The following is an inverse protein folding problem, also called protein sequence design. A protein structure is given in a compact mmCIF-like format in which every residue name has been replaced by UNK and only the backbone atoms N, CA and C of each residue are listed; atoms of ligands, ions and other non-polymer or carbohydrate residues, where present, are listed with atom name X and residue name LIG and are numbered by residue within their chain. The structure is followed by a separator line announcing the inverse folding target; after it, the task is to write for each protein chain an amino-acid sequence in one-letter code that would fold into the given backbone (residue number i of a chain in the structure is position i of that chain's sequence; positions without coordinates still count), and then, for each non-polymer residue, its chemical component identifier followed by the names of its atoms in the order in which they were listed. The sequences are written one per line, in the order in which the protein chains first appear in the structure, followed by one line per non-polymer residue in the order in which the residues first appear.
data_IF_435843026541
#
_entry.id   IF_435843026541
#
_cell.length_a   1.000
_cell.length_b   1.000
_cell.length_c   1.000
_cell.angle_alpha   90.00
_cell.angle_beta   90.00
_cell.angle_gamma   90.00
#
_symmetry.space_group_name_H-M   'P 1'
#
loop_
_entity.id
_entity.type
_entity.pdbx_description
1 polymer ?
#
# COMPACT_ATOMS: atom_id res chain seq x y z
N UNK A 1 -29.51 -11.75 20.93
CA UNK A 1 -28.97 -12.68 20.37
C UNK A 1 -27.75 -12.99 20.47
N UNK A 2 -27.48 -14.21 20.43
CA UNK A 2 -25.98 -14.53 20.47
C UNK A 2 -24.93 -13.51 19.64
N UNK A 3 -23.84 -12.80 20.49
CA UNK A 3 -22.76 -12.09 20.13
C UNK A 3 -22.03 -12.90 18.84
N UNK A 4 -23.27 -12.54 17.56
CA UNK A 4 -21.92 -13.49 16.36
C UNK A 4 -20.25 -13.15 16.09
N UNK A 5 -19.68 -14.33 16.02
CA UNK A 5 -18.20 -14.21 15.79
C UNK A 5 -18.21 -13.50 14.70
N UNK A 6 -17.42 -12.38 14.38
CA UNK A 6 -16.96 -11.78 13.50
C UNK A 6 -15.63 -12.29 13.38
N UNK A 7 -15.55 -12.77 11.87
CA UNK A 7 -14.07 -13.24 11.08
C UNK A 7 -13.84 -12.26 10.03
N UNK A 8 -12.76 -11.50 10.39
CA UNK A 8 -12.57 -10.49 9.67
C UNK A 8 -11.28 -11.11 8.55
N UNK A 9 -11.25 -11.11 7.37
CA UNK A 9 -10.28 -11.18 6.59
C UNK A 9 -10.58 -10.07 5.12
N UNK A 10 -10.39 -8.68 5.49
CA UNK A 10 -10.12 -8.16 4.60
C UNK A 10 -9.19 -6.75 4.66
N UNK A 11 -7.93 -7.44 5.37
CA UNK A 11 -6.98 -7.03 5.75
C UNK A 11 -6.12 -5.91 5.01
N UNK A 12 -6.35 -6.20 3.72
CA UNK A 12 -5.85 -5.70 2.59
C UNK A 12 -6.48 -4.67 1.78
N UNK A 13 -7.39 -3.93 2.20
CA UNK A 13 -8.42 -2.73 2.29
C UNK A 13 -7.56 -2.15 3.52
N UNK A 14 -8.12 -2.69 4.63
CA UNK A 14 -7.11 -1.74 5.76
C UNK A 14 -7.02 -3.39 7.38
N UNK A 15 -5.78 -3.09 7.76
CA UNK A 15 -5.48 -3.79 8.97
C UNK A 15 -7.00 -3.44 10.26
N UNK A 16 -7.08 -5.22 10.54
CA UNK A 16 -8.65 -5.21 11.63
C UNK A 16 -8.16 -4.45 12.59
N UNK A 17 -7.27 -5.30 13.16
CA UNK A 17 -6.49 -4.75 14.22
C UNK A 17 -5.21 -4.04 14.42
N UNK A 18 -5.18 -3.07 15.06
CA UNK A 18 -4.04 -1.94 15.27
C UNK A 18 -3.16 -2.56 16.33
N UNK A 19 -1.88 -1.79 15.77
CA UNK A 19 -0.80 -2.16 16.66
C UNK A 19 -1.30 -1.48 18.27
N UNK A 20 -0.66 -2.44 19.05
CA UNK A 20 -0.99 -1.83 20.25
C UNK A 20 -0.22 -0.24 21.00
N UNK A 21 -1.36 0.32 21.70
CA UNK A 21 -0.81 1.84 21.69
C UNK A 21 -1.44 2.81 20.61
N UNK A 22 -1.53 2.61 19.24
CA UNK A 22 -2.31 3.03 18.41
C UNK A 22 -3.27 3.97 18.64
N UNK A 23 -4.49 3.37 19.36
CA UNK A 23 -5.40 4.27 19.68
C UNK A 23 -5.37 5.32 21.12
N UNK A 24 -4.50 4.56 21.64
CA UNK A 24 -3.89 5.24 23.02
C UNK A 24 -2.74 7.02 22.79
N UNK A 25 -2.02 6.26 21.82
CA UNK A 25 -1.38 7.67 21.59
C UNK A 25 -1.94 8.42 20.70
N UNK A 26 -3.02 8.49 19.73
CA UNK A 26 -4.08 9.14 19.30
C UNK A 26 -4.91 9.85 20.06
N UNK A 27 -5.27 9.31 21.02
CA UNK A 27 -6.35 9.70 21.89
C UNK A 27 -5.55 11.00 22.81
N UNK A 28 -4.35 10.10 23.67
CA UNK A 28 -3.85 11.29 24.68
C UNK A 28 -3.48 12.49 24.38
N UNK A 29 -2.79 12.32 22.45
CA UNK A 29 -2.72 13.88 22.06
C UNK A 29 -3.69 14.71 22.06
N UNK A 30 -4.72 14.17 21.62
CA UNK A 30 -6.20 14.87 21.82
C UNK A 30 -6.87 15.33 22.91
N UNK A 31 -6.20 14.57 24.04
CA UNK A 31 -7.03 14.78 25.35
C UNK A 31 -6.36 15.81 26.05
N UNK A 32 -4.55 15.59 26.15
CA UNK A 32 -3.67 15.75 27.16
C UNK A 32 -2.51 17.22 26.38
N UNK A 33 -2.26 16.88 25.22
CA UNK A 33 -1.51 17.59 24.40
C UNK A 33 -2.05 19.06 23.48
N UNK A 34 -3.05 18.33 22.30
CA UNK A 34 -3.25 19.13 21.24
C UNK A 34 -2.61 20.16 20.64
N UNK A 35 -1.36 20.34 20.64
CA UNK A 35 -0.53 21.74 20.39
C UNK A 35 -0.10 21.33 18.81
N UNK A 36 -0.10 22.30 18.22
CA UNK A 36 0.33 22.45 17.06
C UNK A 36 2.30 22.81 16.35
N UNK A 37 3.19 21.72 16.07
CA UNK A 37 4.29 21.77 16.01
C UNK A 37 5.22 22.93 15.57
N UNK A 38 4.42 23.74 14.62
CA UNK A 38 5.33 24.90 13.68
C UNK A 38 5.14 25.82 14.56
N UNK A 39 6.70 26.29 14.29
CA UNK A 39 6.54 27.99 15.43
C UNK A 39 6.24 27.93 16.87
N UNK A 40 5.90 27.00 17.65
CA UNK A 40 5.97 27.00 19.03
C UNK A 40 7.37 27.06 19.72
N UNK A 41 7.39 28.42 20.43
CA UNK A 41 8.43 28.27 21.16
C UNK A 41 8.64 27.78 22.66
N UNK A 42 7.24 26.59 23.26
CA UNK A 42 7.58 26.60 24.46
C UNK A 42 7.47 25.09 24.56
N UNK A 43 7.99 24.18 25.45
CA UNK A 43 8.61 22.93 25.89
C UNK A 43 7.99 21.61 25.13
N UNK A 44 5.98 21.82 25.34
CA UNK A 44 5.20 20.76 24.81
C UNK A 44 5.34 20.83 23.36
N UNK A 45 5.76 21.97 22.60
CA UNK A 45 5.53 21.67 20.99
C UNK A 45 6.52 21.65 20.59
N UNK A 46 7.88 21.08 21.13
CA UNK A 46 8.98 20.40 21.06
C UNK A 46 8.95 19.41 21.39
N UNK A 47 8.26 18.62 22.35
CA UNK A 47 8.53 17.22 22.80
C UNK A 47 7.19 16.57 21.47
N UNK A 48 6.46 16.76 20.77
CA UNK A 48 5.40 16.55 20.36
C UNK A 48 6.23 16.85 18.35
N UNK A 49 7.06 17.91 18.58
CA UNK A 49 8.16 17.81 17.41
C UNK A 49 8.99 16.87 17.59
N UNK A 50 9.70 16.71 18.50
CA UNK A 50 10.74 15.46 18.64
C UNK A 50 9.89 14.17 18.24
N UNK A 51 9.00 13.56 18.72
CA UNK A 51 8.04 12.15 18.54
C UNK A 51 7.63 12.41 16.86
N UNK A 52 7.73 13.48 15.78
CA UNK A 52 6.95 13.52 14.86
C UNK A 52 8.60 12.99 13.83
N UNK A 53 9.67 13.57 14.51
CA UNK A 53 10.89 13.44 14.27
C UNK A 53 11.09 12.09 14.46
N UNK A 54 11.01 11.25 15.78
CA UNK A 54 11.78 9.84 15.89
C UNK A 54 9.84 9.06 14.55
N UNK A 55 8.88 9.46 14.47
CA UNK A 55 8.39 8.50 13.75
C UNK A 55 8.82 8.80 12.19
N UNK A 56 9.90 9.80 11.48
CA UNK A 56 10.42 9.37 10.30
C UNK A 56 11.47 9.08 10.38
N UNK A 57 12.21 9.28 11.61
CA UNK A 57 13.31 7.97 11.97
C UNK A 57 13.23 6.77 11.86
N UNK A 58 12.10 6.33 12.41
CA UNK A 58 12.01 4.57 12.49
C UNK A 58 10.85 4.50 10.95
N UNK A 59 10.85 5.29 10.25
CA UNK A 59 10.19 4.90 8.70
C UNK A 59 11.82 5.13 7.94
N UNK A 60 12.14 5.83 8.12
CA UNK A 60 13.76 5.91 7.67
C UNK A 60 14.16 4.47 7.79
N UNK A 61 15.10 3.82 8.79
CA UNK A 61 15.29 2.88 9.24
C UNK A 61 14.22 1.60 8.81
N UNK A 62 13.30 1.15 8.72
CA UNK A 62 12.35 0.36 8.88
C UNK A 62 12.70 -0.01 6.95
N UNK A 63 12.84 1.27 6.18
CA UNK A 63 13.08 0.89 5.06
C UNK A 63 14.32 0.97 4.15
N UNK A 64 15.79 1.09 5.48
CA UNK A 64 16.80 1.03 5.06
C UNK A 64 16.88 2.96 4.15
N UNK A 65 16.34 3.45 4.21
CA UNK A 65 16.24 4.81 3.90
C UNK A 65 17.28 5.94 4.90
N UNK A 66 18.40 6.56 4.53
CA UNK A 66 19.32 7.19 4.95
C UNK A 66 18.46 8.75 5.01
N UNK A 67 17.49 9.22 4.95
CA UNK A 67 17.25 10.66 4.73
C UNK A 67 16.09 10.83 5.76
N UNK A 68 15.84 10.89 7.03
CA UNK A 68 14.29 11.19 7.85
C UNK A 68 13.53 12.22 7.34
N UNK A 69 14.47 13.53 7.15
CA UNK A 69 14.08 14.50 6.72
C UNK A 69 13.37 14.51 5.27
N UNK A 70 13.80 13.52 4.48
CA UNK A 70 12.67 13.34 3.13
C UNK A 70 11.96 12.15 3.44
N UNK A 71 11.50 11.96 4.74
CA UNK A 71 9.69 11.39 5.00
C UNK A 71 8.72 12.45 4.94
N UNK A 72 8.35 12.60 3.96
CA UNK A 72 7.15 13.04 4.20
C UNK A 72 5.41 12.47 4.40
N UNK A 73 5.36 13.03 5.38
CA UNK A 73 3.64 12.33 5.75
C UNK A 73 2.46 13.16 4.67
N UNK A 74 2.14 12.02 4.08
CA UNK A 74 0.57 12.17 3.31
C UNK A 74 -0.56 11.90 4.18
N UNK A 75 -1.67 12.23 3.62
CA UNK A 75 -2.98 11.69 4.44
C UNK A 75 -3.50 10.54 3.94
N UNK A 76 -2.33 9.70 3.20
CA UNK A 76 -2.06 8.60 2.69
C UNK A 76 -1.69 8.26 1.43
N UNK A 77 -1.37 6.77 0.87
CA UNK A 77 -0.68 6.56 0.04
C UNK A 77 -0.54 7.19 -1.48
N UNK A 78 -2.30 7.14 -1.78
CA UNK A 78 -2.77 8.10 -2.52
C UNK A 78 -2.30 9.12 -3.34
N UNK A 79 -2.44 10.41 -1.71
CA UNK A 79 -1.61 11.44 -2.07
C UNK A 79 -0.45 11.20 -2.18
N UNK A 80 0.61 10.68 -1.56
CA UNK A 80 1.82 10.34 -2.10
C UNK A 80 2.21 9.91 -3.86
N UNK A 81 1.70 8.87 -3.74
CA UNK A 81 1.54 8.90 -5.42
C UNK A 81 0.85 9.56 -6.53
N UNK A 82 0.14 10.61 -6.01
CA UNK A 82 -0.53 11.96 -6.87
C UNK A 82 0.86 12.84 -6.56
N UNK A 83 1.77 13.60 -5.24
CA UNK A 83 2.50 13.95 -5.85
C UNK A 83 3.64 13.54 -6.33
N UNK A 84 3.89 12.26 -6.50
CA UNK A 84 4.98 12.37 -7.54
C UNK A 84 4.81 12.72 -9.02
N UNK A 85 3.94 12.00 -9.35
CA UNK A 85 3.30 11.60 -10.83
C UNK A 85 2.81 13.07 -11.51
N UNK A 86 1.98 13.37 -10.86
CA UNK A 86 1.77 15.26 -10.87
C UNK A 86 3.04 16.03 -10.79
N UNK A 87 3.89 16.12 -9.96
CA UNK A 87 5.04 17.03 -9.77
C UNK A 87 6.33 16.46 -10.85
N UNK A 88 6.22 15.17 -10.91
CA UNK A 88 7.15 14.90 -11.69
C UNK A 88 7.04 15.06 -13.44
N UNK A 89 5.93 14.70 -14.14
CA UNK A 89 5.59 14.05 -15.29
C UNK A 89 4.97 15.49 -16.12
N UNK A 90 5.49 15.93 -17.18
CA UNK A 90 5.23 16.79 -18.31
C UNK A 90 4.88 16.75 -19.63
N UNK A 91 4.06 17.43 -20.36
CA UNK A 91 3.64 17.03 -21.49
C UNK A 91 4.87 16.74 -22.42
N UNK A 92 4.35 14.87 -23.45
CA UNK A 92 5.41 13.92 -23.82
C UNK A 92 6.16 13.05 -23.04
N UNK A 93 6.28 13.23 -21.66
CA UNK A 93 7.09 11.90 -20.77
C UNK A 93 6.33 10.86 -20.93
N UNK A 94 7.07 9.78 -21.13
CA UNK A 94 6.06 8.44 -21.16
C UNK A 94 6.42 7.91 -19.63
N UNK A 95 5.58 7.13 -19.04
CA UNK A 95 5.76 6.50 -17.61
C UNK A 95 5.71 5.19 -18.10
N UNK A 96 6.19 4.06 -17.18
CA UNK A 96 5.95 2.71 -17.53
C UNK A 96 5.43 2.35 -16.13
N UNK A 97 4.36 1.30 -16.46
CA UNK A 97 3.36 0.63 -15.36
C UNK A 97 3.24 -0.55 -15.49
N UNK A 98 3.25 -1.27 -14.70
CA UNK A 98 2.80 -3.07 -14.87
C UNK A 98 1.24 -3.07 -15.43
N UNK A 99 0.46 -4.18 -15.81
CA UNK A 99 -0.56 -4.66 -15.59
C UNK A 99 -1.83 -4.65 -14.11
N UNK A 100 -0.98 -5.06 -13.69
CA UNK A 100 -1.47 -5.02 -12.53
C UNK A 100 -1.59 -3.49 -11.30
N UNK A 101 -1.64 -2.83 -11.63
CA UNK A 101 -1.71 -1.50 -10.77
C UNK A 101 -2.98 -1.37 -10.19
N UNK A 102 -2.67 -0.43 -9.22
CA UNK A 102 -4.23 0.25 -8.39
C UNK A 102 -4.62 1.39 -9.18
N UNK A 103 -5.83 1.53 -8.73
CA UNK A 103 -6.00 3.01 -9.20
C UNK A 103 -5.37 4.16 -8.59
N UNK A 104 -4.86 4.02 -7.11
CA UNK A 104 -4.35 4.91 -6.80
C UNK A 104 -2.80 5.63 -7.83
N UNK A 105 -2.71 4.45 -8.84
CA UNK A 105 -1.21 4.89 -9.36
C UNK A 105 -2.29 5.33 -11.12
N UNK A 106 -2.82 4.06 -11.55
CA UNK A 106 -3.43 4.30 -12.72
C UNK A 106 -4.35 5.84 -13.22
N UNK A 107 -5.41 6.23 -12.11
CA UNK A 107 -6.11 7.23 -11.90
C UNK A 107 -5.51 9.00 -12.18
N UNK A 108 -4.39 9.06 -11.51
CA UNK A 108 -4.05 10.14 -11.97
C UNK A 108 -3.55 10.15 -13.24
N UNK A 109 -2.71 9.17 -13.38
CA UNK A 109 -1.76 9.17 -14.83
C UNK A 109 -2.74 9.07 -15.52
N UNK A 110 -3.86 8.48 -15.82
CA UNK A 110 -4.59 8.48 -16.87
C UNK A 110 -5.75 9.91 -16.76
N UNK A 111 -5.92 10.81 -16.15
CA UNK A 111 -5.66 12.24 -15.48
C UNK A 111 -4.56 13.18 -16.61
N UNK A 112 -3.58 13.23 -16.50
CA UNK A 112 -2.75 13.51 -17.41
C UNK A 112 -2.29 13.20 -18.61
N UNK A 113 -2.46 12.32 -19.30
CA UNK A 113 -2.96 11.46 -20.45
C UNK A 113 -3.57 12.15 -20.82
N UNK A 114 -5.00 12.51 -20.33
CA UNK A 114 -5.79 12.94 -21.21
C UNK A 114 -5.82 14.41 -21.08
N UNK A 115 -5.20 15.47 -20.08
CA UNK A 115 -4.98 16.80 -19.81
C UNK A 115 -3.55 17.15 -20.52
N UNK A 116 -2.67 16.79 -20.38
CA UNK A 116 -1.01 17.48 -20.42
C UNK A 116 -0.34 15.97 -21.60
N UNK A 117 -1.06 15.08 -22.57
CA UNK A 117 -0.40 14.17 -23.52
C UNK A 117 0.26 13.01 -22.74
N UNK A 118 0.87 12.80 -21.60
CA UNK A 118 1.81 11.76 -21.20
C UNK A 118 1.10 10.49 -22.32
N UNK A 119 1.84 9.85 -22.19
CA UNK A 119 2.40 8.11 -22.88
C UNK A 119 2.18 7.37 -21.54
N UNK A 120 1.17 5.63 -21.36
CA UNK A 120 1.44 5.33 -20.59
C UNK A 120 2.08 3.68 -20.93
N UNK A 121 2.79 3.46 -20.68
CA UNK A 121 3.70 1.68 -21.07
C UNK A 121 3.17 1.14 -19.98
N UNK A 122 2.32 0.00 -20.61
CA UNK A 122 1.75 -0.73 -19.66
C UNK A 122 2.56 -1.98 -20.04
N UNK A 123 3.04 -2.51 -19.01
CA UNK A 123 3.75 -4.47 -19.25
C UNK A 123 3.11 -4.88 -19.05
N UNK A 124 2.31 -5.92 -19.77
CA UNK A 124 1.90 -7.15 -19.52
C UNK A 124 2.09 -7.89 -18.49
N UNK A 125 1.72 -8.00 -17.43
CA UNK A 125 1.75 -9.62 -17.07
C UNK A 125 1.02 -10.93 -17.41
N UNK A 126 1.62 -11.78 -16.49
CA UNK A 126 0.78 -13.07 -16.90
C UNK A 126 -0.42 -13.38 -16.23
N UNK A 127 -1.22 -14.38 -16.65
CA UNK A 127 -2.71 -14.45 -16.44
C UNK A 127 -2.29 -14.93 -14.01
N UNK A 128 -1.57 -15.29 -14.39
CA UNK A 128 -1.58 -15.19 -12.69
C UNK A 128 -0.96 -14.00 -12.04
N UNK A 129 -0.78 -12.74 -12.90
CA UNK A 129 -0.05 -11.51 -12.02
C UNK A 129 1.55 -11.57 -11.93
N UNK A 130 2.62 -12.92 -12.69
CA UNK A 130 3.62 -12.88 -12.98
C UNK A 130 4.33 -12.01 -13.83
N UNK A 131 5.42 -11.23 -13.72
CA UNK A 131 6.39 -10.71 -14.55
C UNK A 131 7.24 -11.18 -14.52
N UNK A 132 8.56 -11.01 -15.45
CA UNK A 132 9.21 -11.01 -15.60
C UNK A 132 10.32 -9.79 -15.61
N UNK A 133 11.89 -9.54 -14.81
CA UNK A 133 12.24 -8.75 -15.06
C UNK A 133 12.26 -7.99 -16.23
N UNK A 134 12.66 -8.81 -17.01
CA UNK A 134 13.40 -8.43 -18.57
C UNK A 134 12.03 -8.31 -20.01
N UNK A 135 10.45 -8.40 -18.83
CA UNK A 135 9.85 -7.98 -19.87
C UNK A 135 8.90 -6.58 -20.38
N UNK A 136 10.31 -5.63 -19.12
CA UNK A 136 10.11 -4.38 -19.12
C UNK A 136 10.94 -3.42 -20.32
N UNK A 137 12.00 -4.31 -20.81
CA UNK A 137 12.73 -3.20 -21.72
C UNK A 137 12.19 -3.17 -23.04
N UNK A 138 11.06 -3.81 -23.25
CA UNK A 138 10.80 -3.27 -24.99
C UNK A 138 9.86 -2.08 -24.74
N UNK A 139 9.33 -1.79 -23.35
CA UNK A 139 8.84 -1.13 -23.02
C UNK A 139 9.37 0.24 -22.29
N UNK A 140 10.68 0.29 -22.81
CA UNK A 140 11.21 1.53 -22.04
C UNK A 140 12.18 2.19 -23.02
N UNK A 141 11.40 3.20 -23.38
CA UNK A 141 11.96 4.55 -24.28
C UNK A 141 12.97 5.68 -23.84
N UNK A 142 13.28 6.10 -24.81
CA UNK A 142 14.53 7.62 -24.77
C UNK A 142 13.71 8.55 -23.41
N UNK A 143 12.06 8.63 -23.67
CA UNK A 143 11.67 9.57 -23.24
C UNK A 143 10.72 8.66 -21.66
N UNK A 144 11.19 7.69 -21.55
CA UNK A 144 10.94 7.29 -20.76
C UNK A 144 10.87 7.89 -19.05
N UNK A 145 10.23 8.91 -18.42
CA UNK A 145 10.19 9.90 -17.38
C UNK A 145 10.39 9.13 -15.84
N UNK A 146 9.83 7.59 -15.71
CA UNK A 146 9.02 7.53 -14.78
C UNK A 146 8.42 5.77 -14.50
N UNK A 147 9.67 5.05 -14.23
CA UNK A 147 8.45 3.60 -14.00
C UNK A 147 7.77 3.75 -11.90
N UNK A 148 6.10 3.87 -12.05
CA UNK A 148 5.90 3.01 -10.78
C UNK A 148 5.32 1.69 -11.25
N UNK A 149 5.70 1.31 -10.12
CA UNK A 149 4.94 -0.48 -9.80
C UNK A 149 4.52 -0.69 -8.69
N UNK A 150 3.71 -1.41 -8.43
CA UNK A 150 2.75 -2.33 -7.20
C UNK A 150 4.01 -2.91 -6.84
N UNK A 151 4.26 -3.15 -5.54
CA UNK A 151 5.03 -4.37 -5.22
C UNK A 151 4.30 -5.50 -4.83
N UNK A 152 3.17 -5.73 -4.35
CA UNK A 152 2.31 -6.55 -4.60
C UNK A 152 0.78 -6.43 -4.99
N UNK A 153 0.38 -7.05 -6.11
CA UNK A 153 -1.12 -6.90 -6.88
C UNK A 153 -1.61 -6.81 -5.18
N UNK A 154 -3.13 -6.01 -5.24
CA UNK A 154 -4.42 -5.80 -3.83
C UNK A 154 -5.14 -6.87 -4.62
N UNK A 155 -5.10 -7.46 -5.80
CA UNK A 155 -5.85 -8.49 -6.51
C UNK A 155 -5.67 -10.10 -5.69
N UNK A 156 -4.54 -10.22 -6.66
CA UNK A 156 -4.59 -11.54 -6.54
C UNK A 156 -3.07 -11.79 -5.28
N UNK A 157 -2.30 -10.83 -4.87
CA UNK A 157 -1.25 -11.02 -3.55
C UNK A 157 -0.02 -11.55 -4.15
N UNK A 158 -0.32 -11.87 -5.57
CA UNK A 158 1.72 -12.13 -6.09
C UNK A 158 2.66 -10.87 -6.72
N UNK A 159 3.69 -11.22 -6.03
CA UNK A 159 4.58 -10.10 -5.94
C UNK A 159 5.73 -10.01 -7.24
N UNK A 160 5.80 -8.84 -7.71
CA UNK A 160 6.77 -8.40 -8.71
C UNK A 160 7.81 -8.41 -8.19
N UNK A 161 8.90 -8.59 -9.28
CA UNK A 161 10.47 -8.98 -9.04
C UNK A 161 11.16 -7.57 -9.04
N UNK A 162 10.78 -6.45 -8.11
CA UNK A 162 10.81 -5.49 -8.19
C UNK A 162 12.52 -4.80 -7.68
N UNK A 163 13.20 -5.77 -7.58
CA UNK A 163 15.21 -6.13 -7.20
C UNK A 163 15.56 -5.87 -8.37
N UNK A 164 14.90 -6.90 -9.45
CA UNK A 164 15.30 -6.82 -10.41
C UNK A 164 15.31 -5.55 -11.34
N UNK A 165 14.01 -5.34 -11.77
CA UNK A 165 13.51 -4.58 -12.38
C UNK A 165 14.24 -2.97 -11.95
N UNK A 166 14.61 -2.80 -10.53
CA UNK A 166 15.37 -1.87 -9.69
C UNK A 166 16.19 -1.81 -10.79
N UNK A 167 17.05 -2.43 -10.56
CA UNK A 167 18.41 -2.87 -10.90
C UNK A 167 18.35 -2.77 -12.45
N UNK A 168 17.24 -3.12 -13.64
CA UNK A 168 17.47 -2.37 -14.82
C UNK A 168 16.90 -1.60 -15.20
N UNK A 169 16.16 -0.70 -14.52
CA UNK A 169 14.96 0.80 -14.28
C UNK A 169 16.75 1.90 -14.08
N UNK A 170 17.55 1.71 -13.17
CA UNK A 170 18.89 1.67 -12.79
C UNK A 170 19.48 2.09 -13.58
N UNK A 171 20.32 1.03 -14.13
CA UNK A 171 20.87 0.92 -15.50
C UNK A 171 20.61 1.95 -16.70
N UNK A 172 19.02 2.41 -16.88
CA UNK A 172 18.95 2.97 -17.74
C UNK A 172 18.56 4.61 -17.46
N UNK A 173 18.82 4.90 -16.11
CA UNK A 173 18.61 6.45 -15.28
C UNK A 173 17.09 6.64 -15.35
N UNK A 174 16.35 5.56 -15.01
CA UNK A 174 14.91 5.65 -15.51
C UNK A 174 14.60 5.87 -13.56
N UNK A 175 14.20 7.14 -13.17
CA UNK A 175 13.23 7.29 -11.72
C UNK A 175 12.40 6.06 -11.16
N UNK A 176 12.09 5.15 -10.17
CA UNK A 176 11.62 4.25 -9.67
C UNK A 176 10.70 4.80 -8.59
N UNK A 177 9.49 4.48 -8.87
CA UNK A 177 8.60 4.83 -7.71
C UNK A 177 7.85 3.36 -7.10
N UNK A 178 7.92 2.68 -5.98
CA UNK A 178 6.89 1.81 -5.46
C UNK A 178 6.11 1.84 -4.81
N UNK A 179 4.90 1.49 -5.34
CA UNK A 179 4.04 1.28 -4.85
C UNK A 179 3.70 0.15 -3.81
N UNK A 180 3.84 0.44 -2.22
CA UNK A 180 4.17 -0.33 -1.13
C UNK A 180 2.93 -0.87 -0.47
N UNK A 181 1.72 -0.61 -0.89
CA UNK A 181 0.60 -0.63 -0.46
C UNK A 181 -0.09 -1.60 0.50
N UNK A 182 0.72 -2.98 -0.56
CA UNK A 182 0.60 -4.95 -0.06
C UNK A 182 1.68 -5.22 1.14
N UNK A 183 2.60 -4.34 0.76
CA UNK A 183 3.95 -5.02 1.52
C UNK A 183 4.85 -4.24 2.54
N UNK A 184 4.50 -3.21 2.69
CA UNK A 184 4.81 -2.05 3.99
C UNK A 184 4.39 -2.66 5.26
N UNK A 185 5.61 -2.87 5.93
CA UNK A 185 5.34 -3.67 7.26
C UNK A 185 4.86 -5.80 7.15
N UNK A 186 5.21 -6.36 5.93
CA UNK A 186 4.61 -7.36 5.60
C UNK A 186 6.46 -8.06 5.13
N UNK A 187 6.91 -7.18 4.09
CA UNK A 187 7.73 -7.87 3.10
C UNK A 187 8.65 -7.20 3.36
N UNK A 188 10.29 -7.29 3.53
CA UNK A 188 11.20 -6.20 3.55
C UNK A 188 11.35 -5.52 2.56
N UNK A 189 11.87 -4.04 2.67
CA UNK A 189 12.10 -3.07 1.59
C UNK A 189 13.68 -2.80 2.00
N UNK A 190 13.89 -2.56 1.10
CA UNK A 190 15.09 -2.34 0.89
C UNK A 190 15.52 -1.06 0.21
N UNK A 191 15.63 0.25 0.61
CA UNK A 191 15.25 1.44 -0.52
C UNK A 191 16.04 1.79 -1.23
N UNK A 192 17.47 1.26 -0.87
CA UNK A 192 18.92 1.01 -1.82
C UNK A 192 18.95 0.19 -2.43
N UNK A 193 19.35 -1.01 -2.23
CA UNK A 193 18.83 -2.36 -2.87
C UNK A 193 18.05 -2.42 -4.05
N UNK A 194 16.68 -1.99 -4.01
CA UNK A 194 15.81 -1.78 -4.88
C UNK A 194 15.67 -0.20 -5.35
N UNK A 195 17.21 0.42 -5.79
CA UNK A 195 17.31 1.63 -6.24
C UNK A 195 15.73 2.39 -6.61
N UNK A 196 15.71 2.86 -5.52
CA UNK A 196 14.06 3.42 -5.56
C UNK A 196 14.40 5.05 -5.51
N UNK A 197 13.88 5.62 -5.98
CA UNK A 197 13.64 7.05 -6.68
C UNK A 197 12.39 8.07 -5.20
N UNK A 198 11.71 6.54 -5.36
CA UNK A 198 10.48 7.20 -4.25
C UNK A 198 9.80 5.81 -3.69
N UNK A 199 9.60 5.74 -2.47
CA UNK A 199 8.17 4.72 -1.94
C UNK A 199 7.54 5.14 -1.09
N UNK A 200 6.27 5.13 -1.66
CA UNK A 200 4.59 5.49 -0.83
C UNK A 200 4.12 3.99 -0.45
N UNK A 201 3.41 4.37 1.16
CA UNK A 201 3.45 3.22 2.09
C UNK A 201 2.10 4.29 2.83
N UNK A 202 1.09 3.37 2.89
CA UNK A 202 -0.10 3.80 3.59
C UNK A 202 0.10 3.19 5.32
N UNK A 203 0.07 4.04 6.36
CA UNK A 203 -0.37 4.03 7.48
C UNK A 203 -1.34 2.89 8.04
N UNK A 204 -2.18 2.60 7.51
CA UNK A 204 -3.43 1.54 8.08
C UNK A 204 -3.60 0.63 7.51
N UNK A 205 -2.72 -0.08 6.87
CA UNK A 205 -2.29 -1.64 5.97
C UNK A 205 -1.20 -2.13 6.86
N UNK A 206 -0.42 -3.07 6.28
CA UNK A 206 0.63 -3.70 7.29
C UNK A 206 1.36 -3.30 7.77
N UNK A 207 1.71 -1.54 8.16
CA UNK A 207 1.89 -1.03 9.03
C UNK A 207 1.57 -0.36 10.02
N UNK A 208 -0.01 -1.61 10.49
CA UNK A 208 -0.69 -1.47 11.64
C UNK A 208 -1.18 -0.36 11.91
N UNK A 209 -0.67 1.08 11.71
CA UNK A 209 -1.07 2.52 12.17
C UNK A 209 -3.07 2.81 11.73
N UNK A 210 -3.15 3.90 12.22
CA UNK A 210 -4.59 4.52 12.00
C UNK A 210 -4.47 4.98 10.53
N UNK A 211 -5.95 4.87 10.49
CA UNK A 211 -6.19 6.02 8.89
C UNK A 211 -5.81 7.10 8.24
N UNK A 212 -5.68 7.80 8.17
CA UNK A 212 -5.91 9.24 7.23
C UNK A 212 -4.15 9.63 7.54
N UNK A 213 -3.32 8.91 7.69
CA UNK A 213 -2.06 8.74 7.64
C UNK A 213 -0.74 7.92 6.87
N UNK A 214 0.36 8.12 6.22
CA UNK A 214 1.02 7.35 5.44
C UNK A 214 2.21 8.52 5.23
N UNK A 215 3.13 7.82 4.59
CA UNK A 215 4.33 8.53 4.05
C UNK A 215 4.85 8.03 2.37
N UNK A 216 5.04 8.92 2.05
CA UNK A 216 6.12 8.98 0.70
C UNK A 216 7.95 9.46 1.36
N UNK A 217 8.77 8.44 1.10
CA UNK A 217 10.17 8.39 1.34
C UNK A 217 10.44 8.33 -0.44
N UNK A 218 11.63 10.07 -0.23
CA UNK A 218 11.66 10.55 -1.50
C UNK A 218 13.19 10.33 -1.70
N UNK A 219 14.03 10.12 -2.75
CA UNK A 219 15.45 10.36 -2.76
C UNK A 219 15.75 11.67 -3.05
N UNK A 220 17.21 12.34 -1.65
CA UNK A 220 16.96 13.49 -2.41
C UNK A 220 17.20 14.22 -3.37
N UNK A 221 17.72 13.94 -4.31
CA UNK A 221 18.64 14.20 -5.51
C UNK A 221 16.77 14.18 -6.89
N UNK A 222 16.11 13.06 -6.10
CA UNK A 222 14.31 12.53 -7.38
C UNK A 222 13.46 13.68 -6.54
N UNK A 223 13.69 14.34 -4.99
CA UNK A 223 12.67 14.96 -4.61
C UNK A 223 12.90 16.74 -4.86
N UNK A 224 14.44 17.03 -5.85
CA UNK A 224 14.37 18.32 -6.00
C UNK A 224 13.68 18.98 -7.99
N UNK A 225 13.27 16.99 -7.96
CA UNK A 225 12.84 17.21 -9.37
C UNK A 225 11.21 17.23 -9.60
N UNK A 226 10.76 17.41 -8.14
CA UNK A 226 9.46 17.58 -8.02
C UNK A 226 8.78 18.64 -7.47
N UNK A 227 7.66 19.16 -8.67
CA UNK A 227 7.13 20.40 -7.96
C UNK A 227 6.08 19.88 -6.52
N UNK A 228 5.90 20.75 -5.87
CA UNK A 228 4.71 20.29 -4.88
C UNK A 228 3.26 20.44 -5.28
N UNK A 229 2.48 19.07 -5.13
CA UNK A 229 1.31 19.23 -5.27
C UNK A 229 0.12 20.47 -5.01
N UNK A 230 0.48 20.42 -3.18
CA UNK A 230 -0.26 21.84 -2.68
C UNK A 230 0.76 22.63 -1.87
N UNK A 231 0.66 23.75 -2.54
CA UNK A 231 1.50 24.64 -1.86
C UNK A 231 0.90 25.66 -0.72
N UNK A 232 1.10 26.04 0.17
CA UNK A 232 0.61 26.54 1.14
C UNK A 232 1.81 26.68 2.74
N UNK A 233 0.79 27.75 3.52
CA UNK A 233 1.35 27.77 4.95
C UNK A 233 2.53 26.75 5.51
N UNK A 234 3.77 26.16 5.58
CA UNK A 234 4.27 25.04 6.43
C UNK A 234 5.04 25.71 7.77
N UNK A 235 4.95 26.84 8.70
CA UNK A 235 5.17 26.93 9.85
C UNK A 235 6.43 28.22 10.17
N UNK A 236 7.50 27.44 8.50
CA UNK A 236 8.82 28.25 8.22
C UNK A 236 8.49 29.16 7.15
N UNK A 237 9.56 30.12 6.95
CA UNK A 237 9.92 31.08 6.38
C UNK A 237 8.84 31.99 6.08
N UNK A 238 7.65 32.49 6.49
CA UNK A 238 6.78 33.24 6.55
C UNK A 238 6.68 34.49 6.19
N UNK A 239 8.08 34.78 5.90
CA UNK A 239 8.86 36.15 5.39
C UNK A 239 8.59 36.19 3.58
N UNK A 240 8.48 34.94 3.42
CA UNK A 240 8.41 34.45 1.87
C UNK A 240 6.92 34.28 1.46
N UNK A 241 6.65 34.46 0.17
CA UNK A 241 4.96 34.06 -0.36
C UNK A 241 5.98 32.83 -1.16
N UNK A 242 7.06 32.53 -1.35
CA UNK A 242 7.42 30.90 -2.18
C UNK A 242 7.04 30.40 -1.26
N UNK A 243 6.95 28.86 -2.16
CA UNK A 243 6.63 27.54 -1.34
C UNK A 243 8.60 27.57 -0.87
N UNK A 244 8.64 26.95 0.62
CA UNK A 244 9.76 26.54 0.93
C UNK A 244 10.87 25.52 0.21
N UNK A 245 11.99 25.94 -0.18
CA UNK A 245 12.58 24.68 -0.87
C UNK A 245 12.98 23.47 -0.64
N UNK A 246 13.33 23.51 1.24
CA UNK A 246 13.51 22.57 1.65
C UNK A 246 13.15 21.69 1.96
N UNK A 247 13.11 20.18 2.98
CA UNK A 247 12.52 19.18 3.38
C UNK A 247 12.22 19.47 4.76
N UNK A 248 11.41 18.97 5.57
CA UNK A 248 10.05 18.26 4.80
C UNK A 248 9.11 19.54 4.39
N UNK A 249 9.34 20.78 4.41
CA UNK A 249 8.29 21.67 4.57
C UNK A 249 7.84 21.71 2.69
N UNK A 250 8.69 21.62 1.95
CA UNK A 250 8.45 21.89 0.82
C UNK A 250 6.92 20.37 -0.02
N UNK A 251 7.11 19.97 0.61
CA UNK A 251 5.72 18.88 0.73
C UNK A 251 4.92 18.65 1.59
N UNK A 252 4.78 19.29 2.76
CA UNK A 252 4.48 19.37 3.97
C UNK A 252 3.34 20.44 4.68
N UNK A 253 2.87 21.19 3.22
CA UNK A 253 2.18 21.96 3.32
C UNK A 253 0.69 22.08 4.16
N UNK A 254 0.11 23.24 5.24
CA UNK A 254 -0.94 22.98 6.42
C UNK A 254 -0.51 22.25 7.47
N UNK A 255 -1.28 21.56 8.30
CA UNK A 255 -1.70 21.52 9.82
C UNK A 255 -1.31 19.91 9.40
N UNK A 256 -0.39 19.82 9.84
CA UNK A 256 -0.25 17.84 10.26
C UNK A 256 -1.19 16.85 10.87
N UNK A 257 -1.78 15.77 10.47
CA UNK A 257 -2.54 14.90 11.40
C UNK A 257 -1.54 14.33 12.28
N UNK A 258 -1.41 15.15 13.69
CA UNK A 258 -0.52 14.68 14.63
C UNK A 258 -0.93 13.77 15.14
N UNK A 259 -2.31 13.39 15.55
CA UNK A 259 -2.98 12.35 16.50
C UNK A 259 -2.77 11.11 15.55
N UNK A 260 -2.71 11.23 13.85
CA UNK A 260 -2.60 10.34 13.39
C UNK A 260 -0.68 9.56 13.05
N UNK A 261 -0.16 10.73 12.98
CA UNK A 261 1.35 10.42 12.76
C UNK A 261 1.78 10.00 14.39
N UNK A 262 1.12 10.40 16.19
CA UNK A 262 1.56 9.45 16.99
C UNK A 262 1.05 8.29 16.83
N UNK A 263 0.16 8.18 16.32
CA UNK A 263 -0.53 6.57 16.34
C UNK A 263 0.43 5.67 15.59
N UNK A 264 0.70 6.26 14.18
CA UNK A 264 2.08 5.86 13.38
C UNK A 264 3.00 5.69 14.34
N UNK A 265 3.77 6.22 14.94
CA UNK A 265 4.72 6.42 16.09
C UNK A 265 4.52 4.86 16.89
N UNK A 266 3.38 4.67 17.59
CA UNK A 266 3.61 3.63 18.53
C UNK A 266 3.81 2.38 17.76
N UNK A 267 3.05 2.39 16.43
CA UNK A 267 2.93 1.05 15.63
C UNK A 267 3.93 0.74 15.06
N UNK A 268 5.12 2.15 14.45
CA UNK A 268 6.65 2.06 14.15
C UNK A 268 6.98 1.22 15.30
N UNK A 269 7.26 1.88 16.62
CA UNK A 269 7.68 1.03 17.67
C UNK A 269 7.45 -0.17 18.00
N UNK A 270 5.70 -0.08 18.00
CA UNK A 270 6.07 -1.71 17.58
C UNK A 270 5.94 -3.11 16.81
N UNK A 271 6.54 -2.26 15.55
CA UNK A 271 7.32 -3.12 14.23
C UNK A 271 8.51 -3.18 14.25
N UNK A 272 8.88 -4.00 15.02
CA UNK A 272 10.80 -4.21 14.80
C UNK A 272 10.91 -5.43 14.11
N UNK A 273 11.87 -5.16 13.72
CA UNK A 273 12.77 -6.12 12.52
C UNK A 273 11.99 -7.50 12.81
N UNK A 274 12.58 -8.08 14.30
CA UNK A 274 12.19 -9.33 14.61
C UNK A 274 10.32 -9.69 14.29
N UNK A 275 9.79 -8.48 14.48
CA UNK A 275 8.06 -8.94 14.37
C UNK A 275 7.34 -8.53 13.20
N UNK A 276 7.92 -8.36 12.12
CA UNK A 276 7.64 -8.01 10.84
C UNK A 276 7.90 -9.43 10.35
N UNK A 277 9.44 -9.97 10.58
CA UNK A 277 9.39 -11.51 10.20
C UNK A 277 8.56 -12.75 10.67
N UNK A 278 8.50 -12.46 11.87
CA UNK A 278 7.52 -13.30 12.82
C UNK A 278 6.10 -12.85 12.19
N UNK A 279 5.36 -11.90 11.55
CA UNK A 279 4.01 -11.69 11.42
C UNK A 279 4.17 -12.01 9.20
N UNK A 280 5.37 -11.86 8.69
CA UNK A 280 5.78 -12.55 7.78
C UNK A 280 5.50 -14.06 7.55
N UNK A 281 6.10 -14.48 8.60
CA UNK A 281 5.97 -16.18 8.33
C UNK A 281 4.86 -16.81 8.49
N UNK A 282 3.54 -16.01 9.60
CA UNK A 282 2.62 -16.87 9.70
C UNK A 282 1.41 -16.23 9.19
N UNK A 283 1.60 -15.07 8.48
CA UNK A 283 0.69 -14.08 7.08
C UNK A 283 0.73 -15.79 5.52
N UNK A 284 2.44 -15.84 5.61
CA UNK A 284 2.46 -16.87 4.72
C UNK A 284 2.19 -18.21 4.91
N UNK A 285 2.21 -18.83 6.20
CA UNK A 285 1.75 -20.29 6.89
C UNK A 285 -0.01 -19.82 6.76
N UNK A 286 -0.57 -18.94 7.15
CA UNK A 286 -2.19 -19.27 7.09
C UNK A 286 -2.48 -19.23 5.56
N UNK A 287 -1.87 -17.89 4.79
CA UNK A 287 -2.30 -18.33 3.38
C UNK A 287 -2.26 -19.49 3.00
N UNK A 288 -0.95 -20.15 3.45
CA UNK A 288 -1.18 -21.84 2.68
C UNK A 288 -2.14 -22.48 2.47
N UNK A 289 -2.32 -22.60 4.33
CA UNK A 289 -3.56 -23.09 4.94
C UNK A 289 -5.23 -22.83 4.44
N UNK A 290 -5.45 -21.27 4.15
CA UNK A 290 -6.29 -20.74 3.32
C UNK A 290 -6.43 -21.05 1.75
N UNK A 291 -4.97 -21.17 1.09
CA UNK A 291 -5.56 -21.82 -0.45
C UNK A 291 -5.34 -23.25 -0.82
N UNK A 292 -4.77 -24.23 0.78
CA UNK A 292 -5.28 -25.70 0.58
C UNK A 292 -6.49 -25.88 0.53
N UNK A 293 -7.56 -25.12 1.36
CA UNK A 293 -8.99 -25.00 2.10
C UNK A 293 -9.62 -24.83 1.18
N UNK A 294 -9.38 -23.97 0.25
CA UNK A 294 -10.24 -23.46 -0.82
C UNK A 294 -10.13 -24.53 -2.44
N UNK A 295 -8.47 -24.72 -2.30
CA UNK A 295 -8.44 -26.18 -3.31
C UNK A 295 -9.56 -26.91 -3.67
N UNK A 296 -9.83 -27.44 -2.21
CA UNK A 296 -10.56 -28.95 -2.36
C UNK A 296 -12.01 -28.58 -3.17
N UNK A 297 -12.36 -27.69 -2.85
CA UNK A 297 -13.49 -26.76 -3.41
C UNK A 297 -13.53 -26.47 -5.08
N UNK A 298 -14.18 -27.55 -5.66
CA UNK A 298 -14.38 -27.95 -7.45
C UNK A 298 -15.04 -26.64 -8.31
N UNK A 299 -15.69 -26.04 -7.50
CA UNK A 299 -16.71 -24.37 -7.51
C UNK A 299 -16.18 -23.20 -7.81
N UNK A 300 -14.61 -23.59 -6.85
CA UNK A 300 -14.00 -21.98 -6.96
C UNK A 300 -12.71 -22.32 -7.33
N UNK A 301 -12.36 -21.33 -8.05
CA UNK A 301 -11.17 -21.29 -8.89
C UNK A 301 -10.44 -19.91 -7.99
N UNK A 302 -9.15 -20.57 -7.49
CA UNK A 302 -8.24 -19.60 -6.47
C UNK A 302 -7.70 -18.62 -8.48
N UNK A 303 -7.20 -17.44 -7.70
CA UNK A 303 -6.89 -16.54 -8.74
C UNK A 303 -5.29 -16.24 -8.39
N UNK A 304 -4.33 -15.72 -9.10
CA UNK A 304 -3.21 -15.54 -8.83
C UNK A 304 -2.32 -17.16 -8.79
N UNK A 305 -1.30 -16.46 -8.33
CA UNK A 305 -0.27 -18.11 -8.14
C UNK A 305 -0.86 -18.87 -6.88
N UNK A 306 -0.90 -20.20 -7.53
CA UNK A 306 -1.38 -21.58 -6.59
C UNK A 306 -0.42 -21.40 -5.66
N UNK A 307 0.74 -21.16 -5.15
CA UNK A 307 0.93 -21.34 -3.35
C UNK A 307 1.25 -19.72 -3.04
N UNK A 308 1.49 -20.10 -1.81
CA UNK A 308 1.88 -18.72 -0.80
C UNK A 308 3.11 -18.28 -1.38
N UNK A 309 4.19 -19.09 -1.79
CA UNK A 309 5.42 -18.82 -2.29
C UNK A 309 5.39 -17.44 -3.48
N UNK A 310 5.93 -16.97 -3.55
CA UNK A 310 5.57 -15.07 -4.60
C UNK A 310 4.42 -14.36 -4.14
N UNK A 311 4.17 -14.49 -2.81
CA UNK A 311 2.69 -13.76 -2.85
C UNK A 311 2.46 -13.11 -1.00
N UNK A 312 1.89 -12.34 -1.36
CA UNK A 312 1.59 -11.65 0.23
C UNK A 312 -0.02 -12.55 0.31
N UNK A 313 -0.37 -11.93 2.11
CA UNK A 313 -1.76 -12.80 2.39
C UNK A 313 -3.07 -12.31 1.77
N UNK A 314 -2.76 -12.11 0.31
CA UNK A 314 -4.23 -12.35 -0.21
C UNK A 314 -4.35 -13.13 -1.45
N UNK A 315 -5.99 -13.66 -1.03
CA UNK A 315 -6.55 -14.44 -1.89
C UNK A 315 -7.51 -14.15 -2.42
N UNK A 316 -7.16 -14.11 -3.79
CA UNK A 316 -8.98 -14.19 -4.48
C UNK A 316 -9.31 -15.35 -5.20
N UNK A 317 -11.03 -15.49 -5.05
CA UNK A 317 -11.48 -16.52 -5.58
C UNK A 317 -12.50 -15.75 -6.89
N UNK A 318 -12.80 -17.01 -7.50
CA UNK A 318 -13.51 -16.75 -8.63
C UNK A 318 -14.50 -17.90 -8.56
N UNK A 319 -16.06 -17.87 -8.32
CA UNK A 319 -17.16 -18.88 -8.34
C UNK A 319 -17.39 -19.30 -9.74
N UNK A 320 -17.47 -20.74 -9.78
CA UNK A 320 -17.44 -20.95 -10.89
C UNK A 320 -19.28 -20.99 -11.80
N UNK A 321 -20.20 -21.54 -10.61
CA UNK A 321 -21.26 -21.80 -10.44
C UNK A 321 -22.61 -20.57 -9.95
N UNK A 322 -22.11 -19.40 -9.15
CA UNK A 322 -22.62 -18.69 -8.88
C UNK A 322 -22.09 -17.13 -8.85
N UNK A 323 -23.11 -16.08 -8.70
CA UNK A 323 -22.38 -14.53 -8.23
C UNK A 323 -21.35 -14.56 -7.22
N UNK A 324 -20.18 -13.75 -7.28
CA UNK A 324 -19.56 -13.80 -6.39
C UNK A 324 -19.90 -12.39 -5.79
N UNK A 325 -20.62 -11.62 -6.20
CA UNK A 325 -21.10 -10.57 -5.00
C UNK A 325 -22.59 -11.23 -3.91
N UNK A 326 -22.98 -12.31 -4.68
CA UNK A 326 -24.26 -13.19 -3.57
C UNK A 326 -23.33 -13.59 -3.18
N UNK A 327 -21.92 -14.74 -3.15
CA UNK A 327 -21.64 -15.36 -1.97
C UNK A 327 -21.05 -14.75 -1.21
N UNK A 328 -20.25 -13.34 -1.35
CA UNK A 328 -19.75 -12.81 -0.46
C UNK A 328 -20.48 -11.74 0.66
N UNK A 329 -22.01 -11.93 0.02
CA UNK A 329 -22.95 -11.44 0.90
C UNK A 329 -23.02 -12.65 2.25
N UNK A 330 -23.53 -13.83 0.96
CA UNK A 330 -23.95 -14.89 2.33
C UNK A 330 -22.55 -15.64 3.27
N UNK A 331 -21.88 -15.40 2.94
CA UNK A 331 -20.30 -15.42 3.70
C UNK A 331 -20.73 -14.66 5.08
N UNK A 332 -20.78 -13.04 4.81
CA UNK A 332 -21.21 -12.51 6.22
C UNK A 332 -22.53 -12.71 6.72
N UNK A 333 -23.16 -12.86 5.72
CA UNK A 333 -24.99 -12.71 6.27
C UNK A 333 -24.90 -14.20 7.17
N UNK A 334 -24.67 -15.42 6.61
CA UNK A 334 -24.45 -16.74 7.56
C UNK A 334 -23.46 -17.13 8.24
N UNK A 335 -22.28 -16.59 8.09
CA UNK A 335 -21.41 -17.01 9.18
C UNK A 335 -20.66 -16.07 9.46
N UNK A 336 -21.11 -14.52 9.25
CA UNK A 336 -19.84 -13.47 9.94
C UNK A 336 -18.27 -13.45 8.91
N UNK A 337 -18.34 -14.06 8.07
CA UNK A 337 -17.28 -13.84 7.29
C UNK A 337 -16.66 -12.48 6.33
N UNK A 338 -16.35 -11.73 6.91
CA UNK A 338 -16.05 -10.33 6.16
C UNK A 338 -14.77 -10.68 5.13
N UNK A 339 -14.86 -10.27 4.12
CA UNK A 339 -14.40 -10.41 2.87
C UNK A 339 -14.47 -9.07 2.00
N UNK A 340 -13.83 -8.94 1.07
CA UNK A 340 -14.77 -7.79 -0.22
C UNK A 340 -14.52 -8.50 -1.27
N UNK A 341 -15.76 -7.85 -2.08
CA UNK A 341 -15.93 -8.43 -3.73
C UNK A 341 -15.96 -7.43 -4.68
N UNK A 342 -15.91 -7.87 -6.08
CA UNK A 342 -15.57 -6.90 -6.83
C UNK A 342 -14.26 -6.80 -7.61
N UNK A 343 -13.74 -5.39 -8.25
CA UNK A 343 -12.40 -5.29 -8.92
C UNK A 343 -11.52 -4.63 -8.04
N UNK A 344 -11.42 -4.67 -6.63
CA UNK A 344 -10.69 -3.96 -5.86
C UNK A 344 -10.09 -2.79 -6.19
N UNK A 345 -10.66 -2.22 -7.18
CA UNK A 345 -10.19 -0.74 -7.04
C UNK A 345 -8.24 -1.01 -8.56
N UNK A 346 -8.36 -2.11 -9.18
CA UNK A 346 -7.70 -2.54 -10.55
C UNK A 346 -8.02 -3.41 -11.28
N UNK A 347 -8.99 -2.48 -12.29
CA UNK A 347 -9.30 -3.24 -13.35
C UNK A 347 -8.51 -3.55 -14.07
N UNK A 348 -7.63 -3.36 -14.05
CA UNK A 348 -6.59 -3.53 -15.23
C UNK A 348 -5.98 -5.31 -14.49
N UNK A 349 -5.64 -5.30 -13.68
CA UNK A 349 -5.42 -6.42 -12.98
C UNK A 349 -6.53 -7.43 -13.05
N UNK A 350 -7.74 -7.01 -13.11
CA UNK A 350 -8.40 -8.29 -13.16
C UNK A 350 -8.83 -8.52 -14.72
N UNK A 351 -8.49 -7.60 -15.43
CA UNK A 351 -8.43 -7.75 -17.52
C UNK A 351 -7.28 -9.12 -16.96
N UNK A 352 -6.00 -9.12 -16.59
CA UNK A 352 -4.91 -10.10 -16.77
C UNK A 352 -5.28 -11.00 -16.29
N UNK A 353 -5.95 -11.00 -15.74
CA UNK A 353 -6.36 -12.39 -14.57
C UNK A 353 -7.68 -13.25 -15.03
N UNK A 354 -8.39 -12.58 -16.03
CA UNK A 354 -9.16 -13.16 -16.43
C UNK A 354 -10.44 -13.52 -15.87
N UNK A 355 -10.52 -12.17 -14.60
CA UNK A 355 -11.68 -11.87 -14.10
C UNK A 355 -12.30 -10.54 -13.72
N UNK A 356 -12.41 -9.82 -15.19
CA UNK A 356 -13.05 -8.56 -15.43
C UNK A 356 -14.31 -8.84 -16.56
N UNK A 357 -15.42 -8.43 -16.21
CA UNK A 357 -16.07 -7.35 -15.40
C UNK A 357 -16.57 -8.00 -13.99
N UNK A 358 -17.08 -9.14 -13.56
CA UNK A 358 -17.46 -9.36 -12.57
C UNK A 358 -16.30 -9.44 -11.50
N UNK A 359 -15.20 -9.27 -11.53
CA UNK A 359 -14.20 -9.17 -9.98
C UNK A 359 -13.70 -10.45 -9.82
N UNK A 360 -14.05 -10.70 -7.95
CA UNK A 360 -13.23 -11.59 -7.84
C UNK A 360 -13.73 -11.33 -5.87
N UNK A 361 -14.10 -12.60 -5.17
CA UNK A 361 -14.18 -12.81 -3.44
C UNK A 361 -12.71 -12.62 -2.99
N UNK A 362 -12.07 -12.04 -2.56
CA UNK A 362 -11.14 -11.52 -1.68
C UNK A 362 -10.56 -11.54 -0.61
N UNK A 363 -10.19 -12.74 0.13
CA UNK A 363 -9.43 -13.20 1.19
C UNK A 363 -8.26 -12.38 1.74
N UNK A 364 -8.43 -11.76 2.83
CA UNK A 364 -6.89 -11.32 3.20
C UNK A 364 -6.88 -11.37 4.56
N UNK A 365 -5.70 -12.09 4.77
CA UNK A 365 -4.85 -12.33 6.22
C UNK A 365 -4.10 -11.26 6.50
N UNK A 366 -3.88 -11.60 8.01
CA UNK A 366 -3.23 -10.54 8.95
C UNK A 366 -2.80 -10.08 10.52
N UNK A 367 -2.29 -9.27 10.72
CA UNK A 367 -2.16 -9.28 12.23
C UNK A 367 -3.40 -9.60 12.99
N UNK A 368 -3.12 -10.96 14.04
CA UNK A 368 -4.28 -11.57 15.03
C UNK A 368 -5.31 -12.36 13.70
N UNK A 369 -5.16 -12.86 12.95
CA UNK A 369 -5.88 -13.84 12.14
C UNK A 369 -5.36 -15.00 12.75
N UNK A 370 -6.05 -16.13 12.58
CA UNK A 370 -5.78 -17.11 13.77
C UNK A 370 -6.40 -18.36 12.52
N UNK A 371 -6.26 -19.68 12.68
CA UNK A 371 -6.33 -20.70 12.32
C UNK A 371 -7.47 -21.33 12.18
N UNK A 372 -8.37 -21.22 13.69
CA UNK A 372 -9.78 -21.38 13.54
C UNK A 372 -10.38 -20.11 12.55
N UNK A 373 -10.10 -19.17 12.53
CA UNK A 373 -11.04 -18.74 11.54
C UNK A 373 -10.46 -18.76 9.75
N UNK A 374 -9.28 -19.23 9.74
CA UNK A 374 -9.09 -19.81 8.53
C UNK A 374 -10.03 -20.68 8.08
N UNK A 375 -9.86 -21.67 9.06
CA UNK A 375 -11.02 -22.91 8.79
C UNK A 375 -11.84 -22.74 8.69
N UNK A 376 -12.93 -21.89 9.87
CA UNK A 376 -14.25 -21.22 9.62
C UNK A 376 -14.67 -20.85 8.50
N UNK A 377 -14.01 -19.79 7.68
CA UNK A 377 -13.92 -18.99 6.65
C UNK A 377 -13.66 -20.33 5.45
N UNK A 378 -13.13 -21.18 5.50
CA UNK A 378 -13.22 -22.28 4.08
C UNK A 378 -14.05 -23.10 4.36
N UNK A 379 -14.78 -23.59 5.74
CA UNK A 379 -15.98 -24.21 6.06
C UNK A 379 -16.96 -23.61 4.83
N UNK A 380 -17.25 -22.21 6.08
CA UNK A 380 -18.38 -21.22 5.19
C UNK A 380 -18.38 -21.14 3.47
N UNK A 381 -17.19 -21.07 3.05
CA UNK A 381 -17.22 -20.68 1.95
C UNK A 381 -17.87 -22.31 0.79
N UNK A 382 -17.26 -23.36 1.31
CA UNK A 382 -17.69 -24.45 0.96
C UNK A 382 -19.26 -24.93 0.95
N UNK A 383 -20.14 -24.28 2.09
CA UNK A 383 -21.50 -24.46 2.35
C UNK A 383 -21.77 -23.67 1.46
N UNK A 384 -21.80 -22.19 1.39
CA UNK A 384 -22.24 -21.81 0.67
C UNK A 384 -22.49 -21.40 -0.81
N UNK A 385 -21.23 -21.81 -1.44
CA UNK A 385 -21.18 -22.57 -2.75
C UNK A 385 -21.68 -23.13 -3.11
N UNK A 386 -22.33 -23.93 -2.19
CA UNK A 386 -22.64 -25.79 -2.62
C UNK A 386 -24.12 -25.62 -2.48
N UNK A 387 -24.95 -24.59 -1.96
CA UNK A 387 -26.20 -24.36 -1.58
C UNK A 387 -26.82 -23.25 -2.48
N UNK A 388 -25.86 -22.78 -3.59
CA UNK A 388 -26.42 -21.86 -4.99
C UNK A 388 -25.99 -22.82 -6.17
#
# INVERSE_FOLDING_TARGET
MPERRTIYLDHAATSGKKAPGVADAAAAYLRETAVNVNRSTYALSSDVAMRVLRCRELLADRFRFDSPTHVVFTPGQTAGLNMVVKGLLRPGDRVLVSSMEHNAVMRPLKQLERLIGITIDRVPCAPDGTLRAEDILPWLHANTRLAVLTHASNVCGTLLPVEQIGALLYTRGVPFVLDAAQTAGHVPIDFHALHLSALAVPGHKGLLGPSGVGALLLAPAFAEQLEPLICGGTGSASDSEEQPPYMPDRFESGTLNLPGILGLLAAMEFLTAERIAALEAEERRLTARLLEGIRQNKRVRPVGLPTADGRVGVVSVDCLTADNAEIAYQLEAAHGVCTRCGLHCAPSAHRTLGTFPQGTIRFSVGYGTTDDEIDAAVAALAEVVSAG
#
